data_IF_743632285252
#
_entry.id   IF_743632285252
#
_cell.length_a   1.000
_cell.length_b   1.000
_cell.length_c   1.000
_cell.angle_alpha   90.00
_cell.angle_beta   90.00
_cell.angle_gamma   90.00
#
_symmetry.space_group_name_H-M   'P 1'
#
loop_
_entity.id
_entity.type
_entity.pdbx_description
1 polymer ?
#
# COMPACT_ATOMS: atom_id res chain seq x y z
N UNK A 1 4.70 14.30 -12.62
CA UNK A 1 4.64 12.98 -11.78
C UNK A 1 3.49 12.75 -11.44
N UNK A 2 2.90 11.20 -11.63
CA UNK A 2 1.72 10.46 -11.43
C UNK A 2 0.57 10.10 -10.52
N UNK A 3 -0.72 10.41 -10.87
CA UNK A 3 -1.83 10.78 -10.16
C UNK A 3 -1.60 9.54 -8.59
N UNK A 4 -0.88 8.57 -8.39
CA UNK A 4 -0.26 7.77 -7.29
C UNK A 4 0.72 8.20 -6.75
N UNK A 5 1.21 8.63 -7.35
CA UNK A 5 3.13 9.34 -6.31
C UNK A 5 2.23 10.16 -5.70
N UNK A 6 1.48 11.61 -6.49
CA UNK A 6 1.28 12.83 -5.84
C UNK A 6 -0.05 12.31 -4.24
N UNK A 7 -0.37 11.30 -4.52
CA UNK A 7 -1.84 10.69 -4.09
C UNK A 7 -0.86 10.26 -2.28
N UNK A 8 0.03 9.25 -2.99
CA UNK A 8 1.22 8.20 -1.72
C UNK A 8 1.98 9.88 -0.86
N UNK A 9 2.30 10.78 -1.53
CA UNK A 9 3.03 12.05 -0.58
C UNK A 9 1.75 12.40 -0.26
N UNK A 10 0.59 12.83 -0.60
CA UNK A 10 -0.12 13.87 0.74
C UNK A 10 -0.48 13.09 1.52
N UNK A 11 -0.64 11.94 1.18
CA UNK A 11 -0.82 10.35 2.77
C UNK A 11 0.41 10.92 3.41
N UNK A 12 1.66 10.17 3.03
CA UNK A 12 2.82 10.20 3.41
C UNK A 12 2.97 11.79 4.74
N UNK A 13 2.38 12.64 4.00
CA UNK A 13 2.65 13.95 4.66
C UNK A 13 1.28 14.07 6.00
N UNK A 14 0.27 13.83 5.41
CA UNK A 14 -0.80 14.23 6.32
C UNK A 14 -0.85 13.12 7.46
N UNK A 15 0.14 11.93 7.17
CA UNK A 15 0.58 11.09 8.63
C UNK A 15 1.76 11.44 9.17
N UNK A 16 2.08 12.03 8.90
CA UNK A 16 3.91 12.74 8.91
C UNK A 16 5.06 11.13 8.82
N UNK A 17 4.94 10.44 8.00
CA UNK A 17 5.77 9.19 7.78
C UNK A 17 6.73 9.41 7.44
N UNK A 18 8.02 9.52 8.18
CA UNK A 18 9.33 9.43 8.19
C UNK A 18 10.12 8.38 8.47
N UNK A 19 9.47 7.13 8.45
CA UNK A 19 9.88 5.89 8.43
C UNK A 19 8.67 4.52 8.13
N UNK A 20 9.26 4.07 8.24
CA UNK A 20 8.32 2.48 7.12
C UNK A 20 7.18 2.42 8.50
N UNK A 21 5.75 2.20 7.84
CA UNK A 21 5.12 2.44 9.07
C UNK A 21 4.88 0.90 9.75
N UNK A 22 4.03 0.62 11.10
CA UNK A 22 3.44 -0.64 11.70
C UNK A 22 2.34 -0.84 10.91
N UNK A 23 2.30 -1.89 11.37
CA UNK A 23 0.41 -2.70 11.06
C UNK A 23 -0.38 -1.72 12.30
N UNK A 24 -0.19 -1.12 13.48
CA UNK A 24 -0.76 -0.80 14.19
C UNK A 24 -0.88 0.67 13.44
N UNK A 25 -0.01 1.44 12.58
CA UNK A 25 -0.06 2.52 11.98
C UNK A 25 -0.85 2.77 10.93
N UNK A 26 -0.64 1.86 10.16
CA UNK A 26 -1.45 1.49 8.71
C UNK A 26 -3.12 1.21 9.08
N UNK A 27 -3.78 0.36 10.16
CA UNK A 27 -5.19 0.23 10.59
C UNK A 27 -5.45 2.06 11.21
N UNK A 28 -4.67 2.63 11.88
CA UNK A 28 -4.90 3.91 12.21
C UNK A 28 -5.02 5.53 11.16
N UNK A 29 -4.54 4.72 10.07
CA UNK A 29 -4.48 5.49 8.96
C UNK A 29 -5.65 5.23 8.23
N UNK A 30 -5.87 3.81 7.82
CA UNK A 30 -7.28 3.61 7.33
C UNK A 30 -8.59 4.12 7.96
N UNK A 31 -8.64 3.54 9.11
CA UNK A 31 -9.55 4.61 10.18
C UNK A 31 -10.15 6.09 9.77
N UNK A 32 -8.48 6.28 9.66
CA UNK A 32 -8.41 8.40 9.98
C UNK A 32 -8.69 9.12 8.26
N UNK A 33 -8.90 7.65 7.09
CA UNK A 33 -9.18 7.63 5.89
C UNK A 33 -10.89 7.58 5.68
N UNK A 34 -11.52 6.82 6.53
CA UNK A 34 -13.04 6.27 6.41
C UNK A 34 -13.27 5.22 6.20
N UNK A 35 -11.91 4.41 6.08
CA UNK A 35 -11.56 2.47 5.58
C UNK A 35 -11.77 1.89 7.15
N UNK A 36 -13.37 1.40 6.90
CA UNK A 36 -13.12 -0.02 8.21
C UNK A 36 -12.64 -1.02 7.59
N UNK A 37 -11.62 -1.81 8.75
CA UNK A 37 -10.66 -2.79 8.26
C UNK A 37 -11.87 -3.47 9.06
N UNK A 38 -11.52 -5.18 8.45
CA UNK A 38 -12.30 -5.96 9.14
C UNK A 38 -11.50 -7.37 8.84
N UNK A 39 -11.75 -8.41 9.68
CA UNK A 39 -11.12 -9.66 8.94
C UNK A 39 -12.25 -10.63 9.14
N UNK A 40 -11.83 -11.53 7.61
CA UNK A 40 -12.97 -12.88 7.53
C UNK A 40 -11.69 -13.99 7.31
N UNK A 41 -12.96 -14.98 7.27
CA UNK A 41 -11.98 -16.43 7.30
C UNK A 41 -12.25 -17.06 6.04
N UNK A 42 -11.53 -17.34 5.25
CA UNK A 42 -11.38 -18.54 3.98
C UNK A 42 -10.27 -19.02 4.24
N UNK A 43 -10.39 -20.22 3.84
CA UNK A 43 -9.56 -21.33 3.28
C UNK A 43 -9.41 -21.04 1.38
N UNK A 44 -8.40 -20.08 1.41
CA UNK A 44 -7.58 -19.54 -0.17
C UNK A 44 -6.38 -18.39 -0.03
N UNK A 45 -6.25 -18.42 -1.16
CA UNK A 45 -5.26 -17.33 -1.40
C UNK A 45 -5.24 -15.89 -1.59
N UNK A 46 -6.91 -15.61 -1.20
CA UNK A 46 -7.15 -14.25 -1.05
C UNK A 46 -7.07 -13.67 -0.33
N UNK A 47 -5.97 -12.43 -0.08
CA UNK A 47 -5.06 -12.06 0.98
C UNK A 47 -6.07 -11.14 1.64
N UNK A 48 -6.73 -10.14 0.91
CA UNK A 48 -7.50 -9.16 0.90
C UNK A 48 -8.56 -8.86 0.06
N UNK A 49 -9.85 -7.93 0.40
CA UNK A 49 -10.73 -7.19 -0.59
C UNK A 49 -10.58 -5.83 -0.08
N UNK A 50 -11.05 -4.64 -0.91
CA UNK A 50 -11.36 -3.73 -1.06
C UNK A 50 -12.77 -3.40 -1.34
N UNK A 51 -13.68 -2.44 -0.82
CA UNK A 51 -15.05 -2.86 -1.33
C UNK A 51 -15.75 -0.83 -0.89
N UNK A 52 -16.03 -0.34 -1.78
CA UNK A 52 -16.58 0.72 -1.80
C UNK A 52 -17.88 0.60 -2.04
N UNK A 53 -19.21 1.28 -1.33
CA UNK A 53 -20.68 1.35 -1.35
C UNK A 53 -20.98 2.71 -2.30
N UNK A 54 -22.29 2.64 -2.67
CA UNK A 54 -22.83 4.07 -3.48
C UNK A 54 -22.81 5.21 -2.69
N UNK A 55 -22.88 4.39 -1.01
CA UNK A 55 -23.52 5.46 -0.26
C UNK A 55 -21.91 6.21 0.66
N UNK A 56 -20.81 5.72 -0.09
CA UNK A 56 -19.09 6.08 0.50
C UNK A 56 -19.06 4.96 1.63
N UNK A 57 -19.70 4.29 2.19
CA UNK A 57 -18.98 3.62 3.01
C UNK A 57 -17.71 2.62 2.59
N UNK A 58 -16.68 2.72 2.90
CA UNK A 58 -15.36 2.06 2.84
C UNK A 58 -15.16 1.19 3.45
N UNK A 59 -14.59 -0.32 2.67
CA UNK A 59 -14.60 -1.81 3.67
C UNK A 59 -13.56 -1.90 3.36
N UNK A 60 -11.93 -2.68 4.47
CA UNK A 60 -10.99 -3.49 4.06
C UNK A 60 -11.36 -4.55 4.33
N UNK A 61 -11.57 -5.81 3.67
CA UNK A 61 -11.54 -7.19 4.35
C UNK A 61 -10.09 -8.09 4.03
N UNK A 62 -9.32 -8.27 5.43
CA UNK A 62 -8.37 -8.66 5.44
C UNK A 62 -8.70 -10.31 6.05
N UNK A 63 -7.71 -11.49 5.26
CA UNK A 63 -8.05 -12.54 5.93
C UNK A 63 -7.10 -12.63 7.24
N UNK A 64 -8.22 -13.87 7.94
CA UNK A 64 -7.88 -13.52 9.90
C UNK A 64 -6.51 -14.25 9.71
N UNK A 65 -5.81 -14.38 10.73
CA UNK A 65 -4.55 -14.91 11.44
C UNK A 65 -3.42 -14.38 10.07
N UNK A 66 -3.58 -13.96 9.46
CA UNK A 66 -2.35 -13.51 8.32
C UNK A 66 -1.14 -12.89 9.41
N UNK A 67 0.40 -13.31 8.87
CA UNK A 67 1.24 -12.64 9.61
C UNK A 67 1.58 -11.49 9.10
N UNK A 68 2.47 -10.58 9.91
CA UNK A 68 2.47 -9.13 9.66
C UNK A 68 2.93 -8.97 8.92
N UNK A 69 4.12 -9.52 8.00
CA UNK A 69 4.90 -9.53 7.14
C UNK A 69 3.79 -9.36 6.08
N UNK A 70 2.91 -10.45 5.57
CA UNK A 70 1.38 -10.40 4.57
C UNK A 70 0.85 -9.52 4.86
N UNK A 71 0.47 -8.85 5.94
CA UNK A 71 -0.62 -8.09 6.73
C UNK A 71 -0.33 -6.50 6.00
N UNK A 72 0.84 -6.25 6.51
CA UNK A 72 1.31 -4.86 6.32
C UNK A 72 1.17 -4.40 4.42
N UNK A 73 1.28 -5.26 3.92
CA UNK A 73 1.65 -4.66 2.57
C UNK A 73 0.37 -4.94 1.51
N UNK A 74 -1.07 -5.44 2.19
CA UNK A 74 -2.12 -5.72 2.43
C UNK A 74 -2.61 -4.60 2.87
N UNK A 75 -2.52 -3.80 3.73
CA UNK A 75 -2.88 -3.02 4.52
C UNK A 75 -2.92 -1.61 3.55
N UNK A 76 -1.29 -1.37 3.08
CA UNK A 76 -0.64 -0.58 2.38
C UNK A 76 -1.60 -0.67 0.91
N UNK A 77 -2.15 -1.78 0.70
CA UNK A 77 -2.46 -2.08 -0.99
C UNK A 77 -3.87 -1.49 -0.92
N UNK A 78 -4.76 -1.53 0.46
CA UNK A 78 -6.45 -1.60 0.89
C UNK A 78 -6.09 0.39 0.67
N UNK A 79 -5.04 0.84 1.46
CA UNK A 79 -5.30 2.08 1.55
C UNK A 79 -5.15 2.76 0.45
N UNK A 80 -4.20 2.16 -0.78
CA UNK A 80 -3.92 2.46 -2.27
C UNK A 80 -5.19 2.76 -3.26
N UNK A 81 -5.90 1.84 -2.85
CA UNK A 81 -6.90 1.41 -3.46
C UNK A 81 -7.87 2.05 -2.88
N UNK A 82 -8.42 2.59 -1.93
CA UNK A 82 -9.31 3.68 -1.14
C UNK A 82 -8.55 5.17 -1.92
N UNK A 83 -7.54 5.45 -2.09
CA UNK A 83 -6.85 6.80 -2.96
C UNK A 83 -7.21 6.83 -4.09
N UNK A 84 -6.86 5.86 -5.28
CA UNK A 84 -6.64 5.60 -5.99
C UNK A 84 -8.39 5.28 -6.94
N UNK A 85 -9.04 4.74 -6.30
CA UNK A 85 -10.17 3.89 -6.71
C UNK A 85 -11.43 4.80 -6.17
N UNK A 86 -11.87 5.81 -7.05
CA UNK A 86 -13.33 6.64 -5.92
C UNK A 86 -14.64 5.85 -6.16
N UNK A 87 -14.90 5.27 -7.35
CA UNK A 87 -16.04 4.69 -7.55
C UNK A 87 -16.02 3.42 -6.80
N UNK A 88 -17.78 2.97 -6.75
CA UNK A 88 -18.76 2.41 -5.92
C UNK A 88 -17.83 0.57 -6.67
N UNK A 89 -17.76 -0.30 -5.71
CA UNK A 89 -17.23 -1.75 -6.38
C UNK A 89 -16.64 -2.50 -5.78
N UNK A 90 -16.05 -3.76 -6.27
CA UNK A 90 -15.64 -4.96 -5.21
C UNK A 90 -14.09 -4.68 -6.00
N UNK A 91 -12.84 -4.50 -5.46
CA UNK A 91 -11.71 -4.62 -5.67
C UNK A 91 -10.42 -5.69 -5.07
N UNK A 92 -10.55 -6.65 -5.88
CA UNK A 92 -9.96 -7.61 -5.34
C UNK A 92 -8.68 -7.79 -5.87
N UNK A 93 -7.36 -7.80 -4.90
CA UNK A 93 -6.04 -8.07 -5.72
C UNK A 93 -5.50 -8.87 -6.96
N UNK A 94 -5.69 -8.70 -7.66
CA UNK A 94 -4.82 -9.33 -8.92
C UNK A 94 -5.61 -9.77 -10.12
N UNK A 95 -6.84 -8.92 -10.08
CA UNK A 95 -7.61 -9.05 -10.98
C UNK A 95 -7.94 -7.79 -11.51
N UNK A 96 -7.50 -6.45 -11.04
CA UNK A 96 -7.16 -5.43 -12.09
C UNK A 96 -6.50 -5.03 -13.02
N UNK A 97 -6.58 -4.60 -14.14
CA UNK A 97 -5.27 -4.08 -15.60
C UNK A 97 -4.37 -3.89 -14.81
N UNK A 98 -3.28 -4.63 -15.39
CA UNK A 98 -1.97 -4.35 -15.06
C UNK A 98 -1.57 -2.94 -15.06
N UNK A 99 -1.75 -2.03 -15.73
CA UNK A 99 -1.40 -0.83 -14.85
C UNK A 99 -2.54 -0.06 -14.27
N UNK A 100 -3.34 -0.57 -13.76
CA UNK A 100 -4.14 -0.02 -12.55
C UNK A 100 -3.39 -0.66 -11.11
N UNK A 101 -3.38 -2.11 -11.36
CA UNK A 101 -2.54 -2.83 -10.72
C UNK A 101 -0.68 -2.39 -9.83
N UNK A 102 -0.28 -1.51 -11.07
CA UNK A 102 1.44 -1.01 -11.26
C UNK A 102 0.99 0.33 -10.24
N UNK A 103 -0.27 1.04 -10.54
CA UNK A 103 0.06 2.48 -9.87
C UNK A 103 -0.72 2.02 -8.51
N UNK A 104 -1.58 1.30 -7.83
CA UNK A 104 -1.71 0.36 -6.58
C UNK A 104 -0.20 -0.05 -6.00
N UNK A 105 0.92 -0.65 -6.49
CA UNK A 105 1.49 -1.20 -5.86
C UNK A 105 2.83 0.28 -5.77
N UNK A 106 3.03 0.76 -6.88
CA UNK A 106 3.78 2.28 -6.76
C UNK A 106 3.34 3.10 -5.68
N UNK A 107 2.18 3.34 -5.32
CA UNK A 107 1.16 4.53 -3.98
C UNK A 107 1.72 3.40 -2.58
N UNK A 108 1.66 1.66 -2.75
CA UNK A 108 1.48 0.96 -1.50
C UNK A 108 3.18 1.01 -1.03
N UNK A 109 3.72 1.02 -2.14
CA UNK A 109 5.30 0.92 -2.08
C UNK A 109 6.01 2.40 -1.11
N UNK A 110 5.46 3.12 -2.01
CA UNK A 110 5.75 4.70 -1.19
C UNK A 110 5.58 4.85 -0.15
N UNK A 111 3.99 4.41 0.42
CA UNK A 111 3.50 4.18 1.85
C UNK A 111 4.78 3.64 2.68
N UNK A 112 4.89 2.36 2.33
CA UNK A 112 5.63 1.48 2.94
C UNK A 112 7.12 1.86 3.21
N UNK A 113 7.99 2.84 2.62
CA UNK A 113 8.82 3.26 2.49
C UNK A 113 9.12 4.94 2.04
N UNK A 114 8.52 5.38 2.91
CA UNK A 114 8.77 6.74 2.80
C UNK A 114 9.73 7.46 2.12
N UNK A 115 9.45 8.19 1.25
CA UNK A 115 11.20 9.52 0.84
C UNK A 115 12.12 9.56 2.15
N UNK A 116 11.88 9.76 3.38
CA UNK A 116 13.00 9.87 4.74
C UNK A 116 13.64 8.44 5.46
N UNK A 117 12.95 7.46 4.60
CA UNK A 117 13.27 6.02 5.30
C UNK A 117 14.03 5.16 3.97
N UNK A 118 14.37 6.04 3.04
CA UNK A 118 15.21 5.83 2.11
C UNK A 118 16.20 6.28 1.62
N UNK A 119 17.11 5.13 2.26
CA UNK A 119 18.64 5.77 2.74
C UNK A 119 19.19 6.17 1.16
N UNK A 120 20.18 7.39 1.50
CA UNK A 120 21.13 7.51 0.78
C UNK A 120 22.31 6.49 0.01
N UNK A 121 22.09 6.39 -1.35
CA UNK A 121 22.48 5.31 -1.91
C UNK A 121 21.71 3.97 -2.28
N UNK A 122 20.39 4.09 -1.64
CA UNK A 122 19.34 3.19 -1.91
C UNK A 122 19.33 3.12 -3.25
N UNK A 123 19.01 4.44 -3.93
CA UNK A 123 17.95 4.63 -5.02
C UNK A 123 18.93 3.93 -6.20
N UNK A 124 20.10 3.25 -6.14
CA UNK A 124 20.92 2.77 -6.97
C UNK A 124 20.78 1.62 -6.59
N UNK A 125 20.26 0.58 -5.61
CA UNK A 125 20.41 -0.62 -4.61
C UNK A 125 19.84 -1.59 -5.07
N UNK A 126 20.25 -2.53 -4.77
CA UNK A 126 19.92 -4.21 -4.69
C UNK A 126 18.16 -4.44 -4.66
N UNK A 127 17.41 -4.87 -5.19
CA UNK A 127 15.86 -4.89 -4.47
C UNK A 127 16.07 -5.57 -3.91
N UNK A 128 16.50 -7.05 -3.17
CA UNK A 128 16.36 -7.85 -2.67
C UNK A 128 16.45 -7.28 -1.09
N UNK A 129 17.90 -6.90 -1.41
CA UNK A 129 18.24 -5.75 0.67
C UNK A 129 17.25 -5.04 0.27
N UNK A 130 16.64 -3.75 0.07
CA UNK A 130 15.54 -3.17 -0.09
C UNK A 130 14.30 -4.24 1.05
N UNK A 131 14.02 -5.10 0.20
CA UNK A 131 12.79 -5.95 0.30
C UNK A 131 13.36 -6.01 2.38
N UNK A 132 14.20 -6.87 2.32
CA UNK A 132 14.46 -7.28 3.27
C UNK A 132 14.57 -6.91 4.70
N UNK A 133 14.97 -5.60 4.02
CA UNK A 133 15.75 -4.44 5.07
C UNK A 133 14.03 -3.72 5.51
N UNK A 134 13.68 -3.80 4.59
CA UNK A 134 11.80 -2.89 4.73
C UNK A 134 10.65 -3.68 5.46
N UNK A 135 10.77 -5.27 5.49
CA UNK A 135 10.27 -6.48 5.48
C UNK A 135 9.23 -6.43 4.43
N UNK A 136 9.28 -6.10 3.15
CA UNK A 136 8.07 -6.10 2.28
C UNK A 136 8.76 -6.96 1.12
N UNK A 137 7.27 -6.96 0.16
CA UNK A 137 7.92 -8.02 -0.62
C UNK A 137 8.72 -7.78 -1.86
N UNK A 138 9.60 -8.51 -2.77
CA UNK A 138 10.63 -8.13 -3.61
C UNK A 138 9.63 -6.93 -4.91
N UNK A 139 8.81 -7.48 -5.27
CA UNK A 139 7.68 -6.74 -6.18
C UNK A 139 7.72 -5.08 -5.57
N UNK A 140 7.32 -4.87 -4.54
CA UNK A 140 6.80 -3.58 -3.86
C UNK A 140 8.01 -2.48 -3.71
N UNK A 141 9.50 -3.49 -3.11
CA UNK A 141 10.87 -2.81 -3.06
C UNK A 141 11.03 -2.96 -4.67
N UNK A 142 11.15 -2.99 -5.38
CA UNK A 142 11.21 -3.01 -6.80
C UNK A 142 10.49 -1.69 -7.56
N UNK A 143 9.03 -1.82 -7.01
CA UNK A 143 8.38 -0.36 -7.10
C UNK A 143 8.61 0.95 -6.37
N UNK A 144 9.17 0.71 -5.72
CA UNK A 144 9.47 2.22 -4.78
C UNK A 144 11.10 2.36 -5.16
N UNK A 145 11.86 1.72 -5.65
CA UNK A 145 13.23 2.16 -6.35
C UNK A 145 12.52 2.64 -7.87
N UNK A 146 11.75 2.35 -8.45
CA UNK A 146 11.42 2.90 -9.80
C UNK A 146 10.76 3.87 -9.41
N UNK A 147 9.92 4.40 -8.47
CA UNK A 147 9.28 5.47 -8.15
C UNK A 147 10.75 6.51 -7.95
N UNK A 148 11.49 5.88 -7.17
CA UNK A 148 13.05 7.07 -6.45
C UNK A 148 13.78 7.32 -7.89
N UNK A 149 13.98 6.03 -8.46
CA UNK A 149 14.46 6.43 -10.26
C UNK A 149 14.10 7.65 -11.35
N UNK A 150 12.41 7.38 -11.21
CA UNK A 150 11.55 8.13 -11.99
C UNK A 150 11.37 9.75 -11.30
N UNK A 151 11.35 10.04 -10.34
CA UNK A 151 10.34 11.29 -9.87
C UNK A 151 11.31 11.30 -8.34
N UNK A 152 12.65 11.26 -7.79
CA UNK A 152 13.74 11.38 -7.01
C UNK A 152 12.98 11.45 -5.89
N UNK A 153 11.88 10.64 -5.48
CA UNK A 153 11.17 10.64 -4.17
C UNK A 153 11.44 9.06 -3.42
#
# INVERSE_FOLDING_TARGET
MTRCVHSALSIIEKYRLHSPPTVKTLYAMLLGEGVLVCSYRLAGRLAAVYCRTPDDVAVLAVRRGMPPEQLRPALALGLAQHALCPRPGVYVPGLEPPAARRELERFAALVLVPPGALARGDATADTGRLADRAGIPVLLAARRLEVAKHFGV
#
